data_IF_697224647544
#
_entry.id   IF_697224647544
#
_cell.length_a   1.000
_cell.length_b   1.000
_cell.length_c   1.000
_cell.angle_alpha   90.00
_cell.angle_beta   90.00
_cell.angle_gamma   90.00
#
_symmetry.space_group_name_H-M   'P 1'
#
loop_
_entity.id
_entity.type
_entity.pdbx_description
1 polymer ?
#
# COMPACT_ATOMS: atom_id res chain seq x y z
N UNK A 1 -11.64 -14.00 1.55
CA UNK A 1 -10.17 -13.55 1.94
C UNK A 1 -9.97 -14.69 3.08
N UNK A 2 -8.37 -14.45 3.40
CA UNK A 2 -7.64 -15.57 4.54
C UNK A 2 -7.63 -14.82 5.45
N UNK A 3 -7.74 -14.68 6.88
CA UNK A 3 -6.59 -14.13 7.75
C UNK A 3 -6.97 -15.36 8.78
N UNK A 4 -5.14 -15.08 9.61
CA UNK A 4 -5.09 -15.79 10.34
C UNK A 4 -4.66 -15.14 11.94
N UNK A 5 -4.68 -15.73 12.90
CA UNK A 5 -4.01 -15.50 14.28
C UNK A 5 -2.35 -14.93 14.10
N UNK A 6 -2.36 -13.71 14.64
CA UNK A 6 -0.43 -13.06 14.82
C UNK A 6 0.49 -14.21 15.04
N UNK A 7 0.74 -15.21 15.87
CA UNK A 7 1.02 -16.46 15.79
C UNK A 7 1.36 -17.09 14.49
N UNK A 8 0.83 -17.33 13.67
CA UNK A 8 0.18 -18.06 12.95
C UNK A 8 0.76 -17.59 11.29
N UNK A 9 1.42 -16.37 11.22
CA UNK A 9 1.03 -15.36 10.04
C UNK A 9 1.82 -15.85 9.33
N UNK A 10 3.22 -16.47 9.92
CA UNK A 10 4.36 -16.67 8.89
C UNK A 10 4.48 -18.00 8.58
N UNK A 11 3.34 -18.93 9.25
CA UNK A 11 3.73 -19.98 8.70
C UNK A 11 2.95 -20.80 7.76
N UNK A 12 1.85 -19.97 7.95
CA UNK A 12 0.59 -20.01 6.92
C UNK A 12 0.86 -18.89 5.49
N UNK A 13 2.04 -18.26 5.61
CA UNK A 13 2.50 -17.59 4.64
C UNK A 13 3.12 -18.22 4.16
N UNK A 14 4.27 -19.50 4.31
CA UNK A 14 5.19 -20.11 3.81
C UNK A 14 4.19 -21.42 3.09
N UNK A 15 3.11 -21.71 4.01
CA UNK A 15 2.03 -22.94 3.94
C UNK A 15 1.88 -22.16 2.02
N UNK A 16 1.26 -21.55 2.17
CA UNK A 16 0.70 -21.10 1.06
C UNK A 16 1.77 -20.41 -0.12
N UNK A 17 2.38 -20.09 0.13
CA UNK A 17 3.40 -20.03 -1.30
C UNK A 17 4.34 -21.10 -1.32
N UNK A 18 4.52 -22.47 -0.65
CA UNK A 18 5.05 -23.37 -0.70
C UNK A 18 3.92 -24.23 -1.70
N UNK A 19 2.52 -24.00 -1.78
CA UNK A 19 1.16 -25.18 -2.02
C UNK A 19 1.56 -24.07 -3.54
N UNK A 20 1.91 -22.97 -4.20
CA UNK A 20 1.50 -22.20 -5.42
C UNK A 20 3.14 -22.46 -5.95
N UNK A 21 3.90 -22.40 -4.98
CA UNK A 21 5.76 -23.10 -5.86
C UNK A 21 5.09 -24.76 -6.22
N UNK A 22 4.68 -25.21 -6.03
CA UNK A 22 4.23 -27.18 -6.05
C UNK A 22 3.44 -27.11 -7.50
N UNK A 23 2.42 -25.86 -7.54
CA UNK A 23 1.57 -25.79 -8.11
C UNK A 23 1.77 -25.62 -10.18
N UNK A 24 0.81 -25.54 -10.91
CA UNK A 24 1.31 -25.48 -12.24
C UNK A 24 1.21 -23.90 -12.12
N UNK A 25 2.91 -23.33 -12.52
CA UNK A 25 3.07 -22.55 -12.90
C UNK A 25 2.91 -21.74 -13.95
N UNK A 26 2.70 -22.08 -14.95
CA UNK A 26 2.18 -21.34 -15.99
C UNK A 26 0.81 -20.72 -16.08
N UNK A 27 -0.48 -21.71 -15.53
CA UNK A 27 -1.51 -21.54 -14.87
C UNK A 27 -1.47 -20.57 -13.76
N UNK A 28 -1.08 -20.50 -12.79
CA UNK A 28 -0.89 -20.00 -11.73
C UNK A 28 -0.29 -18.18 -12.37
N UNK A 29 0.32 -18.14 -13.10
CA UNK A 29 0.88 -16.71 -13.76
C UNK A 29 0.24 -16.29 -14.55
N UNK A 30 -1.15 -16.76 -15.14
CA UNK A 30 -1.45 -16.25 -16.42
C UNK A 30 -2.95 -15.46 -15.55
N UNK A 31 -3.32 -16.94 -14.31
CA UNK A 31 -4.38 -16.61 -14.02
C UNK A 31 -3.83 -14.81 -13.34
N UNK A 32 -2.71 -14.41 -12.36
CA UNK A 32 -2.49 -13.32 -11.69
C UNK A 32 -2.31 -12.58 -12.62
N UNK A 33 -2.10 -12.37 -14.04
CA UNK A 33 -1.81 -11.56 -15.15
C UNK A 33 -3.27 -11.08 -15.45
N UNK A 34 -4.25 -12.09 -16.05
CA UNK A 34 -5.59 -11.81 -16.39
C UNK A 34 -6.00 -11.16 -14.93
N UNK A 35 -5.96 -11.03 -13.66
CA UNK A 35 -6.59 -10.73 -12.62
C UNK A 35 -6.16 -8.89 -12.72
N UNK A 36 -5.16 -8.82 -12.91
CA UNK A 36 -4.19 -7.83 -12.68
C UNK A 36 -4.58 -7.03 -13.69
N UNK A 37 -5.07 -6.97 -14.45
CA UNK A 37 -5.67 -6.08 -15.57
C UNK A 37 -6.81 -5.16 -15.00
N UNK A 38 -7.26 -5.75 -13.83
CA UNK A 38 -8.13 -4.74 -13.34
C UNK A 38 -7.46 -3.22 -12.61
N UNK A 39 -6.31 -3.99 -12.02
CA UNK A 39 -5.41 -2.73 -11.14
C UNK A 39 -4.91 -1.94 -12.32
N UNK A 40 -4.41 -2.58 -13.62
CA UNK A 40 -3.69 -1.61 -14.40
C UNK A 40 -4.79 -1.03 -15.18
N UNK A 41 -5.92 -0.98 -15.21
CA UNK A 41 -6.98 0.43 -15.33
C UNK A 41 -6.89 1.61 -14.98
N UNK A 42 -6.55 0.96 -13.63
CA UNK A 42 -6.88 2.33 -12.58
C UNK A 42 -5.27 2.66 -12.59
N UNK A 43 -4.10 2.69 -13.22
CA UNK A 43 -3.05 2.97 -13.00
C UNK A 43 -3.26 4.08 -13.58
N UNK A 44 -3.98 5.29 -13.99
CA UNK A 44 -3.73 6.56 -13.76
C UNK A 44 -4.21 7.66 -12.70
N UNK A 45 -5.28 6.86 -12.37
CA UNK A 45 -5.73 7.35 -10.79
C UNK A 45 -5.11 7.07 -10.08
N UNK A 46 -4.06 5.90 -10.09
CA UNK A 46 -2.68 5.80 -8.83
C UNK A 46 -2.32 7.11 -9.61
N UNK A 47 -1.43 6.75 -10.38
CA UNK A 47 -0.06 7.68 -10.50
C UNK A 47 -0.67 9.70 -10.21
N UNK A 48 -2.15 9.64 -10.33
CA UNK A 48 -2.44 11.39 -10.48
C UNK A 48 -2.46 11.33 -8.80
N UNK A 49 -2.81 10.28 -7.44
CA UNK A 49 -2.64 10.30 -6.48
C UNK A 49 -1.56 10.27 -5.74
N UNK A 50 -0.46 9.63 -6.25
CA UNK A 50 0.78 9.76 -5.85
C UNK A 50 1.39 11.27 -6.42
N UNK A 51 1.70 11.41 -7.55
CA UNK A 51 2.04 12.97 -7.73
C UNK A 51 1.26 14.04 -6.88
N UNK A 52 -0.13 13.51 -6.29
CA UNK A 52 -0.57 14.89 -5.46
C UNK A 52 0.18 14.64 -4.10
N UNK A 53 0.50 13.40 -4.03
CA UNK A 53 0.97 12.85 -2.19
C UNK A 53 2.48 13.46 -2.54
N UNK A 54 3.45 13.72 -3.80
CA UNK A 54 4.22 14.41 -3.82
C UNK A 54 4.44 15.71 -3.68
N UNK A 55 3.84 16.59 -4.30
CA UNK A 55 3.03 17.47 -4.46
C UNK A 55 3.54 17.98 -3.08
N UNK A 56 2.50 17.72 -2.28
CA UNK A 56 2.38 17.69 -0.90
C UNK A 56 3.17 17.97 0.60
N UNK A 57 4.62 16.84 -0.11
CA UNK A 57 5.50 16.86 0.63
C UNK A 57 6.42 18.28 0.64
N UNK A 58 6.16 19.20 -0.12
CA UNK A 58 6.87 20.06 -0.35
C UNK A 58 6.38 21.60 1.08
N UNK A 59 4.82 21.07 1.22
CA UNK A 59 4.31 21.88 2.03
C UNK A 59 4.54 21.71 3.92
N UNK A 60 3.73 22.68 4.74
CA UNK A 60 4.28 22.96 6.00
C UNK A 60 3.62 22.20 6.31
N UNK A 61 2.46 21.18 6.27
CA UNK A 61 1.79 19.97 6.75
C UNK A 61 2.52 18.80 6.96
N UNK A 62 3.40 18.39 5.71
CA UNK A 62 4.18 16.77 6.54
C UNK A 62 5.09 17.28 7.27
N UNK A 63 5.86 18.66 7.53
CA UNK A 63 6.70 18.41 9.03
C UNK A 63 5.95 18.91 10.03
N UNK A 64 4.69 19.18 10.30
CA UNK A 64 3.81 19.10 11.59
C UNK A 64 3.39 17.86 11.75
N UNK A 65 2.74 16.97 10.92
CA UNK A 65 2.91 15.85 10.75
C UNK A 65 3.80 14.69 11.37
N UNK A 66 4.65 14.94 10.64
CA UNK A 66 6.38 14.36 11.23
C UNK A 66 6.51 14.51 12.65
N UNK A 67 6.95 16.11 13.08
CA UNK A 67 6.76 16.44 14.63
C UNK A 67 5.60 15.67 15.19
N UNK A 68 4.32 16.08 15.28
CA UNK A 68 3.31 15.78 16.11
C UNK A 68 3.17 14.40 16.07
N UNK A 69 3.78 13.13 15.41
CA UNK A 69 3.65 11.94 15.12
C UNK A 69 4.98 11.61 16.45
N UNK A 70 6.11 12.32 16.02
CA UNK A 70 6.90 12.00 16.87
C UNK A 70 7.05 12.25 17.93
N UNK A 71 6.35 13.76 18.88
CA UNK A 71 6.13 14.09 20.04
C UNK A 71 4.85 13.59 20.56
N UNK A 72 4.66 12.72 19.89
CA UNK A 72 2.97 11.99 19.73
C UNK A 72 1.99 13.24 20.89
N UNK A 73 1.82 13.87 20.06
CA UNK A 73 1.32 14.74 20.07
C UNK A 73 0.21 14.81 18.96
N UNK A 74 -1.29 15.85 19.24
CA UNK A 74 -2.15 16.13 18.37
C UNK A 74 -1.64 17.07 16.99
N UNK A 75 -1.85 16.72 15.99
CA UNK A 75 -1.41 17.84 14.93
C UNK A 75 -1.82 19.26 14.75
N UNK A 76 -1.09 20.31 14.93
CA UNK A 76 -1.37 21.72 14.69
C UNK A 76 -1.51 21.60 13.06
N UNK A 77 -2.24 21.82 12.49
CA UNK A 77 -2.13 21.92 10.99
C UNK A 77 -2.48 23.86 10.52
N UNK A 78 -1.45 23.82 9.83
CA UNK A 78 -1.86 25.48 9.30
C UNK A 78 -3.08 25.62 8.44
N UNK A 79 -3.94 27.02 8.68
CA UNK A 79 -5.26 27.48 8.00
C UNK A 79 -4.81 27.93 6.74
N UNK A 80 -3.90 27.64 6.08
CA UNK A 80 -3.56 28.32 4.92
C UNK A 80 -2.58 27.62 4.05
N UNK A 81 -2.80 26.27 4.21
CA UNK A 81 -1.45 25.80 2.77
C UNK A 81 -2.18 25.87 1.57
N UNK A 82 -1.47 26.19 0.63
CA UNK A 82 -1.05 26.42 -0.85
C UNK A 82 -1.04 25.30 -1.40
N UNK A 83 -0.60 24.10 -1.33
CA UNK A 83 -0.21 22.84 -1.16
C UNK A 83 -0.74 21.91 -0.27
#
# INVERSE_FOLDING_TARGET
SLAVEEAELDDRAVEVASRLAEGAQSAIRWTRYALNNWLRMAGPSFDASLAMEFMGFSGPEVREGLASHLEKRRPEFPTGSEV
#
